data_IF_657882542963
#
_entry.id   IF_657882542963
#
_cell.length_a   1.000
_cell.length_b   1.000
_cell.length_c   1.000
_cell.angle_alpha   90.00
_cell.angle_beta   90.00
_cell.angle_gamma   90.00
#
_symmetry.space_group_name_H-M   'P 1'
#
loop_
_entity.id
_entity.type
_entity.pdbx_description
1 polymer ?
#
# COMPACT_ATOMS: atom_id res chain seq x y z
N UNK A 1 4.20 12.49 -17.82
CA UNK A 1 3.52 10.76 -17.45
C UNK A 1 2.75 10.78 -18.20
N UNK A 2 3.11 9.98 -19.48
CA UNK A 2 2.14 8.92 -19.84
C UNK A 2 1.55 8.23 -19.34
N UNK A 3 0.08 7.46 -19.86
CA UNK A 3 -0.49 6.79 -19.31
C UNK A 3 -0.16 5.19 -19.14
N UNK A 4 0.77 5.04 -20.05
CA UNK A 4 1.54 3.87 -20.21
C UNK A 4 2.59 3.41 -18.94
N UNK A 5 3.18 4.79 -18.92
CA UNK A 5 4.21 5.00 -17.83
C UNK A 5 4.19 4.52 -16.26
N UNK A 6 2.66 5.46 -16.07
CA UNK A 6 1.85 4.59 -14.54
C UNK A 6 1.48 3.70 -15.30
N UNK A 7 0.94 2.52 -15.51
CA UNK A 7 0.50 1.46 -15.70
C UNK A 7 2.06 0.19 -15.22
N UNK A 8 3.39 0.55 -16.46
CA UNK A 8 4.21 0.38 -15.74
C UNK A 8 4.92 0.22 -14.05
N UNK A 9 4.54 1.83 -13.77
CA UNK A 9 4.70 2.02 -12.19
C UNK A 9 3.86 0.78 -11.05
N UNK A 10 2.54 0.47 -11.45
CA UNK A 10 1.62 -0.16 -10.71
C UNK A 10 2.00 -1.64 -11.36
N UNK A 11 2.71 -2.23 -12.30
CA UNK A 11 3.61 -3.60 -12.61
C UNK A 11 4.84 -3.68 -11.77
N UNK A 12 5.56 -2.98 -11.22
CA UNK A 12 6.48 -2.96 -10.58
C UNK A 12 6.14 -3.63 -9.55
N UNK A 13 7.22 -4.69 -9.28
CA UNK A 13 6.99 -5.83 -8.01
C UNK A 13 7.41 -4.94 -6.98
N UNK A 14 8.15 -3.90 -6.62
CA UNK A 14 7.99 -3.66 -4.94
C UNK A 14 6.34 -2.81 -4.93
N UNK A 15 6.01 -2.19 -5.84
CA UNK A 15 4.51 -1.82 -5.05
C UNK A 15 3.66 -2.93 -5.28
N UNK A 16 3.74 -4.35 -5.79
CA UNK A 16 2.52 -5.60 -5.37
C UNK A 16 2.97 -6.08 -4.23
N UNK A 17 4.87 -6.08 -3.53
CA UNK A 17 4.74 -6.31 -2.50
C UNK A 17 4.35 -5.25 -1.76
N UNK A 18 4.70 -4.14 -1.69
CA UNK A 18 4.03 -2.73 -0.83
C UNK A 18 2.51 -2.52 -0.36
N UNK A 19 1.76 -3.28 -1.33
CA UNK A 19 0.26 -3.56 -1.49
C UNK A 19 0.12 -4.95 -0.57
N UNK A 20 0.98 -5.91 -1.18
CA UNK A 20 0.37 -7.26 -0.11
C UNK A 20 0.69 -7.21 1.43
N UNK A 21 1.80 -6.45 1.52
CA UNK A 21 2.45 -6.12 2.95
C UNK A 21 1.42 -5.27 3.67
N UNK A 22 0.88 -4.11 2.89
CA UNK A 22 -0.32 -3.27 3.48
C UNK A 22 -1.54 -4.05 3.85
N UNK A 23 -2.40 -5.11 2.72
CA UNK A 23 -2.96 -5.96 2.78
C UNK A 23 -3.37 -7.15 4.14
N UNK A 24 -1.77 -7.73 4.40
CA UNK A 24 -1.72 -8.36 5.41
C UNK A 24 -2.06 -7.54 6.30
N UNK A 25 -1.30 -6.77 6.71
CA UNK A 25 -1.20 -5.48 7.93
C UNK A 25 -2.85 -4.98 8.45
N UNK A 26 -3.68 -4.99 7.49
CA UNK A 26 -5.14 -4.14 7.66
C UNK A 26 -5.92 -6.08 8.03
N UNK A 27 -5.81 -6.61 7.00
CA UNK A 27 -6.06 -8.26 7.44
C UNK A 27 -5.88 -8.76 8.61
N UNK A 28 -4.72 -8.32 9.41
CA UNK A 28 -4.02 -8.61 11.18
C UNK A 28 -4.78 -7.56 11.51
N UNK A 29 -5.38 -6.15 11.30
CA UNK A 29 -6.15 -5.61 11.91
C UNK A 29 -7.77 -5.97 12.35
N UNK A 30 -8.23 -7.07 10.91
CA UNK A 30 -9.51 -7.29 11.20
C UNK A 30 -9.59 -8.54 12.25
N UNK A 31 -8.47 -9.29 11.71
CA UNK A 31 -8.07 -10.66 12.76
C UNK A 31 -8.97 -10.55 14.40
N UNK A 32 -7.65 -9.24 14.98
CA UNK A 32 -7.42 -9.42 16.13
C UNK A 32 -8.57 -8.57 16.94
N UNK A 33 -8.93 -7.58 16.32
CA UNK A 33 -10.08 -6.31 16.86
C UNK A 33 -11.73 -7.24 16.32
N UNK A 34 -12.22 -7.82 17.66
CA UNK A 34 -13.84 -7.77 17.36
C UNK A 34 -14.61 -6.97 17.10
N UNK A 35 -14.26 -5.64 17.21
CA UNK A 35 -15.45 -4.57 16.67
C UNK A 35 -15.11 -3.91 15.62
N UNK A 36 -15.95 -3.97 14.59
CA UNK A 36 -15.46 -3.77 13.33
C UNK A 36 -15.26 -2.27 13.09
N UNK A 37 -16.13 -1.77 13.61
CA UNK A 37 -16.02 0.21 13.77
C UNK A 37 -14.40 0.79 14.15
N UNK A 38 -13.96 -0.24 15.14
CA UNK A 38 -12.83 0.18 15.55
C UNK A 38 -11.61 -0.60 14.61
N UNK A 39 -11.92 -1.59 13.95
CA UNK A 39 -11.19 -2.11 12.89
C UNK A 39 -10.52 -1.19 11.58
N UNK A 40 -12.08 -0.64 11.03
CA UNK A 40 -11.92 -0.08 10.08
C UNK A 40 -11.50 1.55 10.54
N UNK A 41 -11.27 2.15 11.88
CA UNK A 41 -10.51 3.16 11.93
C UNK A 41 -9.13 2.87 11.90
N UNK A 42 -8.63 2.01 12.04
CA UNK A 42 -7.43 1.53 11.82
C UNK A 42 -6.70 1.23 10.92
N UNK A 43 -7.55 0.73 10.15
CA UNK A 43 -7.07 -0.20 8.72
C UNK A 43 -7.56 0.57 7.68
N UNK A 44 -8.39 1.81 7.85
CA UNK A 44 -8.40 2.80 6.97
C UNK A 44 -7.22 3.92 6.29
N UNK A 45 -6.57 4.58 7.53
CA UNK A 45 -5.31 5.16 7.50
C UNK A 45 -4.23 3.89 7.41
N UNK A 46 -3.99 3.17 7.74
CA UNK A 46 -3.19 2.10 7.88
C UNK A 46 -3.32 1.74 5.89
N UNK A 47 -3.92 1.47 5.85
CA UNK A 47 -4.19 1.23 3.92
C UNK A 47 -3.39 2.67 3.22
N UNK A 48 -4.33 3.80 3.50
CA UNK A 48 -3.66 4.92 3.06
C UNK A 48 -2.15 5.17 3.17
N UNK A 49 -1.80 4.78 3.70
CA UNK A 49 -0.40 5.63 4.48
C UNK A 49 0.02 4.23 3.88
N UNK A 50 0.09 3.00 3.85
CA UNK A 50 1.05 2.15 3.47
C UNK A 50 0.71 1.78 1.83
N UNK A 51 -0.21 2.05 1.22
CA UNK A 51 -0.23 2.19 -0.39
C UNK A 51 0.42 3.51 -0.53
N UNK A 52 0.53 4.98 -0.04
CA UNK A 52 1.14 5.80 -0.20
C UNK A 52 2.64 5.73 -0.36
N UNK A 53 3.10 5.33 0.79
CA UNK A 53 4.69 4.36 1.25
C UNK A 53 5.01 3.67 0.40
N UNK A 54 3.94 3.00 -0.59
CA UNK A 54 4.39 1.72 -1.39
C UNK A 54 4.76 2.63 -2.65
N UNK A 55 4.46 3.60 -3.62
CA UNK A 55 4.30 4.12 -4.40
C UNK A 55 5.09 5.39 -3.83
N UNK A 56 5.79 5.72 -2.47
CA UNK A 56 6.79 6.80 -2.50
C UNK A 56 8.05 5.95 -2.50
N UNK A 57 8.02 5.03 -2.90
CA UNK A 57 9.54 3.79 -2.29
C UNK A 57 9.81 3.70 -3.60
N UNK A 58 9.05 3.47 -4.42
CA UNK A 58 9.13 2.85 -6.02
C UNK A 58 9.64 4.39 -6.67
N UNK A 59 8.30 5.41 -6.73
CA UNK A 59 8.84 6.64 -6.88
C UNK A 59 10.61 7.16 -6.58
N UNK A 60 11.34 6.69 -5.29
CA UNK A 60 11.86 6.88 -4.95
C UNK A 60 13.58 6.02 -5.60
N UNK A 61 13.27 4.86 -5.85
CA UNK A 61 13.57 3.85 -6.37
C UNK A 61 14.11 4.45 -7.93
N UNK A 62 12.91 4.55 -8.89
CA UNK A 62 13.12 4.83 -10.05
C UNK A 62 13.96 6.32 -10.39
N UNK A 63 13.99 7.20 -9.19
CA UNK A 63 14.01 8.24 -9.47
C UNK A 63 15.92 8.58 -8.71
N UNK A 64 16.06 7.63 -7.91
CA UNK A 64 17.70 7.12 -7.45
C UNK A 64 18.67 7.46 -8.33
N UNK A 65 18.74 7.58 -9.55
CA UNK A 65 20.01 7.30 -10.36
C UNK A 65 20.53 8.92 -10.03
#
# INVERSE_FOLDING_TARGET
MDIIEIGDLFLSWRVYVGIAVTAALCWLVFTCIPNETLAWIIAAPLGIAGLGLSFWWQVRADFGK
#
